data_IF_344694550332
#
_entry.id   IF_344694550332
#
_cell.length_a   1.000
_cell.length_b   1.000
_cell.length_c   1.000
_cell.angle_alpha   90.00
_cell.angle_beta   90.00
_cell.angle_gamma   90.00
#
_symmetry.space_group_name_H-M   'P 1'
#
loop_
_entity.id
_entity.type
_entity.pdbx_description
1 polymer ?
#
# COMPACT_ATOMS: atom_id res chain seq x y z
N UNK A 1 30.50 -0.02 7.57
CA UNK A 1 29.14 0.12 8.55
C UNK A 1 27.90 1.03 8.09
N UNK A 2 28.09 2.13 8.36
CA UNK A 2 27.55 3.58 8.27
C UNK A 2 26.95 3.49 6.64
N UNK A 3 27.16 3.07 5.90
CA UNK A 3 26.85 3.66 4.17
C UNK A 3 25.81 2.23 4.22
N UNK A 4 25.79 1.73 4.39
CA UNK A 4 25.15 0.47 4.47
C UNK A 4 23.57 0.51 4.74
N UNK A 5 23.26 1.31 6.08
CA UNK A 5 22.00 1.47 6.06
C UNK A 5 21.55 2.97 5.61
N UNK A 6 21.79 3.40 4.85
CA UNK A 6 20.97 4.82 4.05
C UNK A 6 21.13 3.60 2.49
N UNK A 7 21.66 3.39 2.17
CA UNK A 7 21.87 2.43 0.93
C UNK A 7 20.66 1.31 0.97
N UNK A 8 20.64 0.69 1.76
CA UNK A 8 19.39 -0.25 2.33
C UNK A 8 17.64 0.28 2.47
N UNK A 9 17.99 1.64 3.20
CA UNK A 9 16.75 2.24 2.87
C UNK A 9 16.40 2.61 1.55
N UNK A 10 17.01 3.08 1.04
CA UNK A 10 17.02 3.69 -0.73
C UNK A 10 16.31 2.19 -1.75
N UNK A 11 16.83 1.43 -1.36
CA UNK A 11 16.36 -0.23 -1.68
C UNK A 11 15.44 -0.53 -1.45
N UNK A 12 15.00 -0.21 -0.49
CA UNK A 12 13.58 -0.20 0.40
C UNK A 12 12.27 0.47 -0.34
N UNK A 13 13.00 2.29 -0.25
CA UNK A 13 12.13 2.68 -0.89
C UNK A 13 11.31 2.54 -2.57
N UNK A 14 12.81 2.07 -2.98
CA UNK A 14 12.40 2.05 -4.65
C UNK A 14 11.82 0.49 -4.60
N UNK A 15 11.66 -0.42 -3.58
CA UNK A 15 10.84 -1.08 -4.22
C UNK A 15 9.47 -0.86 -3.85
N UNK A 16 9.06 0.36 -2.77
CA UNK A 16 7.98 0.83 -2.39
C UNK A 16 7.08 0.96 -4.07
N UNK A 17 6.29 0.33 -4.21
CA UNK A 17 5.63 -0.12 -5.54
C UNK A 17 4.14 1.02 -5.52
N UNK A 18 4.02 2.17 -5.64
CA UNK A 18 2.67 2.90 -4.98
C UNK A 18 1.94 2.44 -6.25
N UNK A 19 0.27 2.01 -5.95
CA UNK A 19 -0.78 1.55 -6.35
C UNK A 19 -1.97 2.46 -6.34
N UNK A 20 -2.26 2.84 -7.50
CA UNK A 20 -3.83 3.59 -7.39
C UNK A 20 -4.80 2.48 -7.81
N UNK A 21 -6.13 2.30 -7.01
CA UNK A 21 -6.77 1.10 -7.13
C UNK A 21 -8.25 2.54 -7.51
N UNK A 22 -9.00 2.00 -8.01
CA UNK A 22 -10.36 2.54 -8.38
C UNK A 22 -11.21 1.60 -8.39
N UNK A 23 -12.65 1.94 -7.43
CA UNK A 23 -13.44 0.94 -7.56
C UNK A 23 -14.81 1.48 -7.63
N UNK A 24 -15.51 1.14 -8.69
CA UNK A 24 -16.65 1.53 -9.08
C UNK A 24 -17.96 0.98 -8.94
N UNK A 25 -18.85 1.10 -8.20
CA UNK A 25 -20.30 0.19 -7.87
C UNK A 25 -20.79 0.31 -8.50
N UNK A 26 -21.95 -0.29 -9.27
CA UNK A 26 -22.91 -0.21 -9.96
C UNK A 26 -24.25 0.69 -9.46
N UNK A 27 -24.18 0.62 -8.28
CA UNK A 27 -24.95 1.73 -7.47
C UNK A 27 -24.41 3.25 -7.87
N UNK A 28 -23.67 3.52 -8.81
CA UNK A 28 -22.90 4.90 -9.15
C UNK A 28 -21.81 5.68 -8.05
N UNK A 29 -21.59 4.59 -6.98
CA UNK A 29 -20.31 4.75 -6.03
C UNK A 29 -19.30 4.94 -6.74
N UNK A 30 -18.15 5.61 -6.92
CA UNK A 30 -16.78 5.49 -6.79
C UNK A 30 -15.90 5.85 -6.37
N UNK A 31 -15.22 4.49 -5.45
CA UNK A 31 -14.58 5.02 -4.44
C UNK A 31 -12.84 5.05 -4.87
N UNK A 32 -11.74 5.51 -4.83
CA UNK A 32 -10.45 5.63 -4.92
C UNK A 32 -10.02 5.31 -4.55
N UNK A 33 -8.37 4.82 -4.45
CA UNK A 33 -7.82 4.55 -3.36
C UNK A 33 -6.35 4.83 -3.75
N UNK A 34 -5.06 4.80 -2.42
CA UNK A 34 -3.77 4.67 -2.90
C UNK A 34 -3.37 4.04 -1.59
N UNK A 35 -2.31 2.83 -2.50
CA UNK A 35 -1.96 2.03 -1.31
C UNK A 35 -0.15 2.49 -1.90
N UNK A 36 0.82 2.02 -0.56
CA UNK A 36 2.37 2.05 -1.13
C UNK A 36 2.28 0.76 0.04
N UNK A 37 3.45 0.19 -0.13
CA UNK A 37 4.03 -0.90 0.50
C UNK A 37 5.94 -1.39 0.07
N UNK A 38 6.42 -1.40 1.74
CA UNK A 38 7.33 -1.88 1.45
C UNK A 38 7.50 -3.31 1.73
N UNK A 39 8.12 -4.38 1.11
CA UNK A 39 8.19 -5.83 1.40
C UNK A 39 6.92 -6.26 1.78
N UNK A 40 6.64 -6.88 2.69
CA UNK A 40 4.80 -7.69 2.93
C UNK A 40 4.11 -6.65 3.06
N UNK A 41 4.74 -5.45 3.98
CA UNK A 41 4.04 -4.50 4.50
C UNK A 41 2.97 -3.52 3.40
N UNK A 42 1.54 -2.67 3.56
CA UNK A 42 1.04 -2.52 2.45
C UNK A 42 0.40 -2.12 3.62
N UNK A 43 0.46 0.12 3.59
CA UNK A 43 -0.55 0.56 3.62
C UNK A 43 -1.44 1.65 2.38
N UNK A 44 -2.44 1.81 2.81
CA UNK A 44 -3.52 2.37 1.93
C UNK A 44 -4.59 3.45 2.19
N UNK A 45 -4.92 4.43 1.65
CA UNK A 45 -6.16 5.26 2.01
C UNK A 45 -7.03 5.21 0.58
N UNK A 46 -8.48 5.62 1.05
CA UNK A 46 -9.99 5.63 0.03
C UNK A 46 -10.19 6.68 0.23
N UNK A 47 -10.66 7.31 -0.90
CA UNK A 47 -11.44 8.50 -0.89
C UNK A 47 -13.12 8.97 0.38
N UNK A 48 -12.77 7.75 0.72
CA UNK A 48 -14.06 7.44 1.86
C UNK A 48 -13.44 8.19 2.92
N UNK A 49 -11.84 8.17 3.31
CA UNK A 49 -10.84 8.27 4.83
C UNK A 49 -10.94 7.34 5.10
N UNK A 50 -10.94 6.36 4.70
CA UNK A 50 -10.97 4.78 5.17
C UNK A 50 -8.93 4.18 4.92
N UNK A 51 -8.46 4.10 6.57
CA UNK A 51 -7.21 3.94 6.28
C UNK A 51 -7.44 2.53 6.20
N UNK A 52 -6.08 1.32 5.42
CA UNK A 52 -6.03 -0.17 5.27
C UNK A 52 -4.76 -0.19 5.60
N UNK A 53 -4.07 -0.91 6.85
CA UNK A 53 -3.20 -1.20 6.52
C UNK A 53 -3.08 -3.12 6.60
N UNK A 54 -2.14 -3.50 5.58
CA UNK A 54 -2.18 -5.27 5.57
C UNK A 54 -0.62 -5.91 5.53
N UNK A 55 -0.72 -7.06 5.21
CA UNK A 55 0.07 -7.37 4.61
C UNK A 55 0.29 -8.37 3.66
N UNK A 56 1.08 -8.09 2.53
CA UNK A 56 0.92 -8.94 1.06
C UNK A 56 2.38 -10.45 1.57
N UNK A 57 1.41 -11.57 1.67
CA UNK A 57 1.99 -12.60 1.22
C UNK A 57 1.93 -13.29 0.22
N UNK A 58 2.56 -13.17 -1.07
CA UNK A 58 2.51 -13.60 -2.09
C UNK A 58 1.82 -12.48 -2.72
N UNK A 59 0.62 -13.49 -3.12
CA UNK A 59 -0.90 -13.26 -3.74
C UNK A 59 -1.43 -12.83 -2.88
N UNK A 60 -1.62 -13.23 -1.30
CA UNK A 60 -3.10 -13.06 -0.49
C UNK A 60 -2.31 -11.61 0.14
N UNK A 61 -3.26 -10.87 0.37
CA UNK A 61 -3.72 -9.46 0.95
C UNK A 61 -4.36 -9.72 2.49
N UNK A 62 -3.63 -9.50 3.27
CA UNK A 62 -4.18 -9.75 4.70
C UNK A 62 -4.19 -8.10 5.34
N UNK A 63 -5.65 -7.22 5.17
CA UNK A 63 -5.65 -5.95 5.94
C UNK A 63 -6.57 -5.78 6.48
N UNK A 64 -6.61 -4.93 7.78
CA UNK A 64 -7.31 -4.26 8.78
C UNK A 64 -7.56 -2.74 8.35
N UNK A 65 -8.76 -3.11 7.96
CA UNK A 65 -9.22 -1.38 7.86
C UNK A 65 -9.60 -0.71 9.18
N UNK A 66 -9.15 0.32 9.06
CA UNK A 66 -9.35 1.82 10.18
C UNK A 66 -10.17 2.57 9.59
#
# INVERSE_FOLDING_TARGET
MRIALPLLLILLAACAGPRANVHANPAGQVTTGVSTGVGPMRLGVNSNGRGTVGTRLGWLHLGMGL
#
